data_IF_907263105588
#
_entry.id   IF_907263105588
#
_cell.length_a   1.000
_cell.length_b   1.000
_cell.length_c   1.000
_cell.angle_alpha   90.00
_cell.angle_beta   90.00
_cell.angle_gamma   90.00
#
_symmetry.space_group_name_H-M   'P 1'
#
loop_
_entity.id
_entity.type
_entity.pdbx_description
1 polymer ?
#
# COMPACT_ATOMS: atom_id res chain seq x y z
N UNK A 1 27.39 8.50 28.47
CA UNK A 1 27.61 7.80 26.89
C UNK A 1 26.02 7.44 26.75
N UNK A 2 25.44 8.04 25.71
CA UNK A 2 23.55 7.69 25.41
C UNK A 2 23.52 6.50 24.68
N UNK A 3 23.32 5.21 24.97
CA UNK A 3 23.08 3.91 25.11
C UNK A 3 22.22 3.81 24.02
N UNK A 4 22.81 3.60 22.65
CA UNK A 4 22.38 3.27 21.10
C UNK A 4 20.70 2.13 21.99
N UNK A 5 19.62 2.60 21.89
CA UNK A 5 18.40 2.20 22.28
C UNK A 5 17.54 1.28 20.66
N UNK A 6 17.97 0.15 20.91
CA UNK A 6 17.81 -0.69 20.02
C UNK A 6 16.78 -0.95 19.99
N UNK A 7 15.75 -0.23 19.31
CA UNK A 7 14.04 -0.70 18.85
C UNK A 7 13.74 -1.84 18.24
N UNK A 8 13.11 -2.88 19.02
CA UNK A 8 12.00 -3.77 18.57
C UNK A 8 11.64 -3.41 17.39
N UNK A 9 11.03 -4.97 16.50
CA UNK A 9 10.29 -4.42 15.22
C UNK A 9 8.23 -3.75 15.67
N UNK A 10 8.40 -4.55 17.02
CA UNK A 10 7.26 -4.10 17.60
C UNK A 10 6.53 -2.90 17.97
N UNK A 11 8.42 -2.07 18.24
CA UNK A 11 8.33 -0.77 18.58
C UNK A 11 8.06 0.39 17.56
N UNK A 12 8.78 0.10 16.43
CA UNK A 12 9.09 0.71 14.88
C UNK A 12 7.60 0.74 14.82
N UNK A 13 6.96 -0.29 14.62
CA UNK A 13 5.17 -0.65 13.80
C UNK A 13 4.64 0.00 14.68
N UNK A 14 4.83 0.18 16.34
CA UNK A 14 3.53 1.00 17.05
C UNK A 14 3.89 2.43 17.13
N UNK A 15 4.92 3.25 16.73
CA UNK A 15 5.50 4.02 16.75
C UNK A 15 5.04 4.49 15.06
N UNK A 16 5.01 4.11 14.05
CA UNK A 16 4.62 4.17 12.98
C UNK A 16 3.07 4.48 13.01
N UNK A 17 2.26 3.13 13.29
CA UNK A 17 0.95 3.61 13.18
C UNK A 17 0.24 4.62 14.38
N UNK A 18 1.26 4.94 15.49
CA UNK A 18 0.66 6.40 15.66
C UNK A 18 0.87 6.94 15.46
N UNK A 19 2.24 7.89 14.75
CA UNK A 19 2.16 8.55 13.27
C UNK A 19 1.22 8.64 12.75
N UNK A 20 0.80 7.71 12.11
CA UNK A 20 -0.22 7.72 10.98
C UNK A 20 -1.62 7.93 11.53
N UNK A 21 -2.09 7.41 12.59
CA UNK A 21 -2.62 7.67 13.63
C UNK A 21 -3.52 9.47 13.72
N UNK A 22 -2.62 9.44 13.97
CA UNK A 22 -2.35 11.63 14.29
C UNK A 22 -2.58 12.07 13.27
N UNK A 23 -2.29 11.84 11.94
CA UNK A 23 -3.00 12.17 10.71
C UNK A 23 -4.54 11.64 10.27
N UNK A 24 -5.13 11.35 10.93
CA UNK A 24 -6.43 10.94 10.29
C UNK A 24 -6.38 9.59 10.05
N UNK A 25 -5.24 8.81 9.76
CA UNK A 25 -5.76 7.63 9.26
C UNK A 25 -5.60 6.38 9.77
N UNK A 26 -6.41 5.37 9.06
CA UNK A 26 -6.85 4.29 10.29
C UNK A 26 -6.45 3.02 9.40
N UNK A 27 -5.36 1.92 9.90
CA UNK A 27 -5.10 0.96 9.43
C UNK A 27 -6.05 -0.36 9.06
N UNK A 28 -6.09 -0.35 7.87
CA UNK A 28 -7.41 -1.46 7.25
C UNK A 28 -6.29 -3.17 7.14
N UNK A 29 -6.84 -4.06 7.70
CA UNK A 29 -6.28 -5.15 7.60
C UNK A 29 -6.97 -5.88 6.43
N UNK A 30 -6.28 -6.15 5.38
CA UNK A 30 -6.96 -6.97 4.30
C UNK A 30 -6.48 -8.25 3.58
N UNK A 31 -6.91 -9.35 3.38
CA UNK A 31 -6.17 -10.47 2.83
C UNK A 31 -5.72 -10.28 1.58
N UNK A 32 -4.98 -10.34 1.33
CA UNK A 32 -4.11 -10.28 -0.35
C UNK A 32 -3.19 -11.77 -0.45
N UNK A 33 -3.17 -12.10 -1.99
CA UNK A 33 -2.78 -13.38 -2.63
C UNK A 33 -1.52 -13.67 -1.95
N UNK A 34 -1.05 -14.65 -1.64
CA UNK A 34 0.37 -14.72 -1.15
C UNK A 34 1.69 -14.65 -2.43
N UNK A 35 2.30 -13.58 -2.49
CA UNK A 35 3.69 -12.85 -2.83
C UNK A 35 4.86 -13.86 -3.25
N UNK A 36 4.76 -14.68 -2.03
CA UNK A 36 5.64 -15.70 -2.22
C UNK A 36 5.12 -17.05 -2.84
N UNK A 37 4.19 -17.56 -3.19
CA UNK A 37 3.78 -18.66 -4.43
C UNK A 37 4.06 -18.91 -5.41
N UNK A 38 4.74 -19.92 -6.00
CA UNK A 38 5.14 -20.09 -7.31
C UNK A 38 3.87 -20.03 -8.09
N UNK A 39 4.27 -19.07 -9.17
CA UNK A 39 3.65 -18.43 -10.22
C UNK A 39 2.61 -17.18 -9.88
N UNK A 40 2.73 -16.70 -8.41
CA UNK A 40 2.47 -15.39 -8.48
C UNK A 40 2.10 -14.34 -9.23
N UNK A 41 3.86 -13.90 -9.50
CA UNK A 41 4.41 -13.23 -10.64
C UNK A 41 3.68 -13.38 -12.35
N UNK A 42 3.42 -14.37 -12.84
CA UNK A 42 3.28 -14.86 -13.63
C UNK A 42 1.23 -14.20 -13.54
N UNK A 43 0.50 -14.51 -12.66
CA UNK A 43 -0.59 -14.80 -12.80
C UNK A 43 -0.66 -12.70 -12.44
N UNK A 44 0.25 -12.10 -11.66
CA UNK A 44 0.32 -10.57 -11.73
C UNK A 44 0.16 -10.18 -13.19
N UNK A 45 1.45 -10.68 -13.85
CA UNK A 45 1.76 -10.29 -15.37
C UNK A 45 0.37 -10.39 -16.59
N UNK A 46 -0.27 -11.39 -16.12
CA UNK A 46 -1.80 -11.45 -16.48
C UNK A 46 -2.91 -10.69 -16.38
N UNK A 47 -2.67 -10.60 -15.12
CA UNK A 47 -3.73 -9.93 -14.68
C UNK A 47 -3.32 -8.06 -14.92
N UNK A 48 -2.46 -7.19 -14.90
CA UNK A 48 -2.05 -6.54 -15.34
C UNK A 48 -1.95 -5.73 -16.90
N UNK A 49 -1.36 -6.89 -17.89
CA UNK A 49 -2.06 -6.89 -19.34
C UNK A 49 -4.03 -7.13 -19.48
N UNK A 50 -4.84 -8.07 -18.94
CA UNK A 50 -5.78 -7.68 -18.75
C UNK A 50 -6.38 -6.06 -17.95
N UNK A 51 -5.89 -5.97 -17.01
CA UNK A 51 -6.69 -4.62 -16.39
C UNK A 51 -6.12 -3.00 -17.68
N UNK A 52 -5.08 -3.42 -17.97
CA UNK A 52 -4.48 -2.49 -19.33
C UNK A 52 -5.29 -2.27 -20.41
N UNK A 53 -6.12 -3.60 -20.84
CA UNK A 53 -6.53 -3.63 -22.13
C UNK A 53 -8.25 -3.79 -21.54
N UNK A 54 -8.76 -3.31 -20.60
CA UNK A 54 -10.29 -2.71 -20.24
C UNK A 54 -10.48 -1.54 -20.59
N UNK A 55 -11.60 -1.62 -21.30
CA UNK A 55 -12.16 -0.38 -21.69
C UNK A 55 -12.43 0.59 -20.49
N UNK A 56 -12.44 0.00 -19.53
CA UNK A 56 -12.55 1.10 -17.89
C UNK A 56 -11.24 1.65 -17.30
N UNK A 57 -10.12 0.97 -18.11
CA UNK A 57 -8.91 1.37 -17.08
C UNK A 57 -8.69 3.21 -17.63
N UNK A 58 -9.06 3.79 -18.88
CA UNK A 58 -8.72 5.02 -18.83
C UNK A 58 -9.61 5.79 -18.01
N UNK A 59 -10.53 5.81 -18.11
CA UNK A 59 -11.76 6.37 -17.21
C UNK A 59 -11.58 6.05 -15.45
N UNK A 60 -11.15 4.76 -14.97
CA UNK A 60 -10.71 5.04 -13.44
C UNK A 60 -9.68 5.94 -13.09
N UNK A 61 -8.41 5.58 -13.90
CA UNK A 61 -7.89 6.15 -13.75
C UNK A 61 -7.56 7.95 -13.72
N UNK A 62 -8.36 8.36 -14.28
CA UNK A 62 -9.26 9.77 -14.61
C UNK A 62 -10.10 9.69 -13.18
N UNK A 63 -11.01 9.13 -12.80
CA UNK A 63 -11.37 9.19 -11.42
C UNK A 63 -10.82 9.32 -10.62
N UNK A 64 -9.46 8.34 -10.50
CA UNK A 64 -8.63 8.13 -9.11
C UNK A 64 -7.36 9.49 -8.83
N UNK A 65 -7.16 9.77 -10.16
CA UNK A 65 -6.68 11.06 -10.51
C UNK A 65 -7.09 12.37 -9.77
N UNK A 66 -8.96 11.98 -10.27
CA UNK A 66 -9.39 13.26 -9.81
C UNK A 66 -9.75 13.21 -8.69
N UNK A 67 -9.62 12.43 -7.92
CA UNK A 67 -9.93 12.41 -6.33
C UNK A 67 -9.18 12.08 -5.57
N UNK A 68 -8.01 11.98 -6.80
CA UNK A 68 -6.60 11.58 -5.37
C UNK A 68 -6.27 12.80 -4.75
N UNK A 69 -6.36 12.82 -2.96
CA UNK A 69 -5.53 14.04 -2.24
C UNK A 69 -4.38 13.54 -1.90
N UNK A 70 -3.60 13.97 -2.81
CA UNK A 70 -2.02 13.86 -2.38
C UNK A 70 -1.46 15.25 -1.93
N UNK A 71 -1.45 15.09 -0.47
CA UNK A 71 -0.86 16.12 0.38
C UNK A 71 0.20 16.88 -0.38
N UNK A 72 0.01 17.93 -0.51
CA UNK A 72 1.54 18.80 -1.51
C UNK A 72 2.07 19.83 -0.75
N UNK A 73 2.29 18.71 0.54
CA UNK A 73 3.10 19.54 1.53
C UNK A 73 4.34 18.98 2.25
#
# INVERSE_FOLDING_TARGET
MATDTHRTQKEKQKRYRSRLRRKGLRPVQIWVPDTRASGFSAECRKQARLASRSAQEKPTLDFISEIAVWDNT
#
